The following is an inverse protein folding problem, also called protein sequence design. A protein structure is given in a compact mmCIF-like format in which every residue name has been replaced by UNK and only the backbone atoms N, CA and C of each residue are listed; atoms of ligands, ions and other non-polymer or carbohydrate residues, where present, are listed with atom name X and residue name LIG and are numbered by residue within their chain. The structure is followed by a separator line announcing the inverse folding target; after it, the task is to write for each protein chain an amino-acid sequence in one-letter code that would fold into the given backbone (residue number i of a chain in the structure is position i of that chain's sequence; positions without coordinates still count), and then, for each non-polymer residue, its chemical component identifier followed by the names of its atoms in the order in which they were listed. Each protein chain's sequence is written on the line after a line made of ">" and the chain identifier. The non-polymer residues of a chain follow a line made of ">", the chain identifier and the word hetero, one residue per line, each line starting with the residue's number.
data_IF_627875142072
#
_entry.id   IF_627875142072
#
_cell.length_a   1.000
_cell.length_b   1.000
_cell.length_c   1.000
_cell.angle_alpha   90.00
_cell.angle_beta   90.00
_cell.angle_gamma   90.00
#
_symmetry.space_group_name_H-M   'P 1'
#
loop_
_entity.id
_entity.type
_entity.pdbx_description
1 polymer ?
#
# COMPACT_ATOMS: atom_id res chain seq x y z
N UNK A 1 24.78 -0.54 7.03
CA UNK A 1 23.42 -1.52 7.88
C UNK A 1 22.34 -0.28 7.14
N UNK A 2 21.60 -1.36 6.52
CA UNK A 2 20.59 -0.91 6.20
C UNK A 2 19.41 -0.37 6.77
N UNK A 3 18.87 0.77 6.25
CA UNK A 3 18.21 1.46 7.07
C UNK A 3 16.36 0.73 6.60
N UNK A 4 15.75 0.82 7.82
CA UNK A 4 14.48 0.49 7.89
C UNK A 4 13.77 1.43 6.72
N UNK A 5 13.02 0.36 5.93
CA UNK A 5 12.32 1.12 4.55
C UNK A 5 10.89 1.70 5.38
N UNK A 6 10.14 2.49 5.15
CA UNK A 6 9.00 2.91 6.21
C UNK A 6 7.59 2.72 4.55
N UNK A 7 6.84 1.95 5.51
CA UNK A 7 5.69 1.52 4.59
C UNK A 7 4.31 2.31 5.01
N UNK A 8 3.89 2.62 3.80
CA UNK A 8 2.67 3.89 4.07
C UNK A 8 1.50 2.96 4.15
N UNK A 9 0.42 3.03 5.14
CA UNK A 9 -1.09 2.41 5.30
C UNK A 9 -2.37 2.99 4.93
N UNK A 10 -2.74 3.17 4.01
CA UNK A 10 -3.79 4.00 3.65
C UNK A 10 -5.35 3.23 3.74
N UNK A 11 -5.75 3.31 4.80
CA UNK A 11 -7.51 1.96 5.16
C UNK A 11 -8.15 2.99 5.96
N UNK A 12 -9.17 3.12 5.77
CA UNK A 12 -10.15 3.91 6.10
C UNK A 12 -11.10 2.66 7.29
N UNK A 13 -11.02 1.64 7.38
CA UNK A 13 -11.04 0.85 8.14
C UNK A 13 -10.03 0.69 9.41
N UNK A 14 -10.66 0.76 10.40
CA UNK A 14 -9.71 1.02 11.98
C UNK A 14 -9.46 -0.24 12.32
N UNK A 15 -9.77 -1.03 12.13
CA UNK A 15 -9.18 -2.44 12.51
C UNK A 15 -8.38 -2.52 11.97
N UNK A 16 -8.66 -3.18 10.27
CA UNK A 16 -7.48 -3.44 9.51
C UNK A 16 -6.24 -2.84 9.30
N UNK A 17 -6.65 -1.63 9.11
CA UNK A 17 -5.26 -0.46 9.49
C UNK A 17 -4.32 -0.72 10.73
N UNK A 18 -4.86 -1.27 11.65
CA UNK A 18 -4.33 -1.12 12.88
C UNK A 18 -3.15 -2.65 12.77
N UNK A 19 -3.80 -3.79 12.12
CA UNK A 19 -3.74 -5.10 12.11
C UNK A 19 -2.53 -5.07 10.84
N UNK A 20 -2.62 -4.07 10.00
CA UNK A 20 -1.70 -3.51 8.65
C UNK A 20 -0.50 -3.36 9.67
N UNK A 21 -0.59 -2.08 10.43
CA UNK A 21 0.07 -1.32 11.48
C UNK A 21 1.01 -2.48 11.95
N UNK A 22 0.51 -2.63 12.57
CA UNK A 22 1.15 -4.11 13.53
C UNK A 22 2.28 -5.36 12.81
N UNK A 23 1.32 -5.72 11.82
CA UNK A 23 2.29 -6.80 11.18
C UNK A 23 3.42 -6.18 10.54
N UNK A 24 3.09 -4.72 9.72
CA UNK A 24 4.21 -4.35 9.01
C UNK A 24 5.60 -4.14 10.29
N UNK A 25 5.50 -3.92 11.51
CA UNK A 25 6.61 -3.60 12.36
C UNK A 25 7.13 -4.97 12.91
N UNK A 26 6.06 -5.34 12.80
CA UNK A 26 6.55 -7.10 13.20
C UNK A 26 7.63 -7.90 12.49
N UNK A 27 7.96 -7.20 10.75
CA UNK A 27 8.66 -7.46 9.66
C UNK A 27 9.82 -6.54 10.22
N UNK A 28 9.82 -5.69 10.80
CA UNK A 28 10.94 -5.03 10.92
C UNK A 28 10.95 -3.96 10.52
N UNK A 29 9.84 -3.30 9.64
CA UNK A 29 9.55 -2.27 8.89
C UNK A 29 9.53 -0.76 9.99
N UNK A 30 9.51 0.53 9.31
CA UNK A 30 8.60 1.68 10.14
C UNK A 30 7.48 1.66 9.42
N UNK A 31 6.57 1.94 10.18
CA UNK A 31 4.65 2.44 9.25
C UNK A 31 4.46 3.71 9.87
N UNK A 32 3.74 4.35 9.01
CA UNK A 32 2.82 5.07 9.16
C UNK A 32 1.34 5.06 8.57
N UNK A 33 0.23 5.32 9.20
CA UNK A 33 -1.06 5.00 9.39
C UNK A 33 -1.95 6.07 8.95
N UNK A 34 -2.27 6.51 7.47
CA UNK A 34 -3.54 7.05 7.39
C UNK A 34 -4.98 6.32 6.89
N UNK A 35 -5.84 6.98 7.22
CA UNK A 35 -7.66 7.05 7.21
C UNK A 35 -7.99 6.91 6.12
N UNK A 36 -7.37 8.01 5.45
CA UNK A 36 -7.86 8.62 4.17
C UNK A 36 -6.58 8.44 2.99
N UNK A 37 -6.60 9.20 1.99
CA UNK A 37 -5.86 9.33 0.42
C UNK A 37 -5.31 10.79 0.92
N UNK A 38 -6.66 11.87 1.28
CA UNK A 38 -6.05 12.83 1.90
C UNK A 38 -5.27 13.22 2.27
N UNK A 39 -4.95 12.08 3.62
CA UNK A 39 -3.97 12.18 5.04
C UNK A 39 -2.90 11.79 4.23
N UNK A 40 -2.66 10.73 3.49
CA UNK A 40 -1.56 10.52 2.79
C UNK A 40 -1.00 11.53 1.92
N UNK A 41 -1.67 11.86 1.52
CA UNK A 41 -0.78 13.36 0.00
C UNK A 41 -0.83 14.11 0.95
N UNK A 42 -1.11 14.77 2.10
CA UNK A 42 -0.90 15.58 2.66
C UNK A 42 0.34 15.58 4.11
N UNK A 43 0.57 14.12 3.87
CA UNK A 43 2.27 13.48 4.68
C UNK A 43 3.40 14.50 4.36
N UNK A 44 3.69 15.30 5.25
CA UNK A 44 5.27 15.77 5.35
C UNK A 44 6.18 14.54 5.02
N UNK A 45 6.26 13.16 5.38
CA UNK A 45 6.74 12.15 4.90
C UNK A 45 6.60 11.65 3.57
N UNK A 46 5.12 11.95 2.51
CA UNK A 46 5.29 11.19 1.55
C UNK A 46 6.01 10.85 0.66
N UNK A 47 7.35 11.42 0.47
CA UNK A 47 8.56 11.04 -0.19
C UNK A 47 9.54 10.09 0.06
N UNK A 48 9.18 9.94 1.44
CA UNK A 48 10.23 8.84 2.21
C UNK A 48 9.31 7.74 2.10
N UNK A 49 8.34 7.46 1.16
CA UNK A 49 7.42 6.27 1.60
C UNK A 49 8.11 5.19 0.17
N UNK A 50 8.56 4.10 0.91
CA UNK A 50 9.41 3.18 0.32
C UNK A 50 8.11 2.36 -0.51
N UNK A 51 7.09 2.28 0.43
CA UNK A 51 5.88 1.17 0.02
C UNK A 51 4.63 1.96 0.47
N UNK A 52 3.98 1.45 -0.45
CA UNK A 52 2.61 1.92 -0.57
C UNK A 52 1.34 0.83 0.14
N UNK A 53 0.48 0.80 1.11
CA UNK A 53 -0.32 -0.27 1.24
C UNK A 53 -1.49 0.24 1.26
N UNK A 54 -2.46 0.36 0.16
CA UNK A 54 -4.20 0.69 -0.05
C UNK A 54 -4.63 0.16 -0.12
N UNK A 55 -5.98 0.41 0.73
CA UNK A 55 -7.23 -0.05 0.43
C UNK A 55 -7.59 0.23 -0.95
N UNK A 56 -8.20 -0.47 -1.49
CA UNK A 56 -8.92 -0.18 -3.14
C UNK A 56 -10.24 0.75 -2.94
N UNK A 57 -11.14 -0.01 -1.70
CA UNK A 57 -12.73 0.71 -1.38
C UNK A 57 -12.47 1.67 -0.21
N UNK A 58 -11.90 2.63 -0.71
CA UNK A 58 -11.87 4.09 0.31
C UNK A 58 -13.23 5.38 -0.39
N UNK A 59 -14.05 5.67 0.87
CA UNK A 59 -14.54 6.81 0.07
C UNK A 59 -13.65 8.02 -0.28
N UNK A 60 -14.36 8.65 -1.04
CA UNK A 60 -13.78 10.11 -1.93
C UNK A 60 -12.62 9.40 -2.92
N UNK A 61 -11.59 8.95 -2.79
CA UNK A 61 -10.33 8.80 -3.67
C UNK A 61 -10.17 6.71 -3.01
N UNK A 62 -10.51 6.19 -4.05
CA UNK A 62 -10.05 4.74 -3.99
C UNK A 62 -8.36 4.58 -4.23
N UNK A 63 -8.30 3.68 -3.53
CA UNK A 63 -6.55 3.22 -3.59
C UNK A 63 -6.22 3.39 -5.07
N UNK A 64 -7.11 2.45 -6.42
CA UNK A 64 -6.56 2.96 -7.50
C UNK A 64 -6.63 4.40 -7.98
N UNK A 65 -7.36 5.10 -7.57
CA UNK A 65 -7.08 6.44 -7.95
C UNK A 65 -5.98 7.32 -7.21
N UNK A 66 -5.78 7.04 -5.97
CA UNK A 66 -4.60 6.95 -5.39
C UNK A 66 -3.44 6.95 -6.16
N UNK A 67 -3.52 5.47 -6.35
CA UNK A 67 -2.20 4.85 -7.64
C UNK A 67 -1.60 5.88 -8.53
N UNK A 68 -3.02 6.35 -9.29
CA UNK A 68 -2.78 6.82 -10.51
C UNK A 68 -2.71 8.77 -10.10
N UNK A 69 -2.83 8.96 -9.00
CA UNK A 69 -2.69 10.10 -8.46
C UNK A 69 -0.73 10.57 -8.39
N UNK A 70 -0.69 9.45 -7.94
CA UNK A 70 0.82 9.11 -7.11
C UNK A 70 1.78 9.26 -8.55
N UNK A 71 1.62 8.56 -9.33
CA UNK A 71 2.45 8.16 -10.89
C UNK A 71 2.23 9.95 -11.62
N UNK A 72 1.21 10.13 -11.44
CA UNK A 72 0.42 11.55 -12.65
C UNK A 72 1.30 12.56 -11.73
N UNK A 73 1.55 12.62 -10.44
CA UNK A 73 2.40 13.47 -10.00
C UNK A 73 4.22 13.50 -10.19
N UNK A 74 4.56 12.31 -10.56
CA UNK A 74 5.86 11.76 -10.62
C UNK A 74 6.48 10.86 -9.31
N UNK A 75 5.89 10.09 -8.86
CA UNK A 75 6.07 9.61 -7.58
C UNK A 75 5.70 7.85 -7.89
N UNK A 76 7.12 7.49 -7.92
CA UNK A 76 7.50 5.94 -7.97
C UNK A 76 7.47 5.45 -6.81
N UNK A 77 6.49 5.10 -6.05
CA UNK A 77 5.93 4.34 -5.01
C UNK A 77 5.65 2.80 -5.01
N UNK A 78 6.46 1.88 -5.20
CA UNK A 78 5.68 0.55 -5.20
C UNK A 78 4.26 0.08 -3.92
N UNK A 79 3.49 -0.41 -4.90
CA UNK A 79 1.97 0.14 -4.42
C UNK A 79 1.32 -1.28 -4.31
N UNK A 80 1.17 -1.56 -3.06
CA UNK A 80 0.34 -3.17 -2.96
C UNK A 80 -1.13 -2.64 -2.76
N UNK A 81 -1.73 -2.80 -3.77
CA UNK A 81 -3.45 -3.05 -3.56
C UNK A 81 -4.46 -4.12 -2.30
N UNK A 82 -4.76 -3.77 -1.29
CA UNK A 82 -5.61 -4.61 -1.08
C UNK A 82 -7.61 -4.41 -1.02
N UNK A 83 -8.40 -5.65 -0.76
CA UNK A 83 -9.65 -5.12 -0.93
C UNK A 83 -10.29 -6.58 -0.50
N UNK A 84 -11.24 -5.72 0.17
CA UNK A 84 -12.46 -7.12 0.65
C UNK A 84 -13.45 -7.62 -0.42
N UNK A 85 -13.12 -6.94 -1.91
CA UNK A 85 -13.98 -7.14 -2.44
C UNK A 85 -13.43 -7.68 -4.03
N UNK A 86 -12.32 -8.73 -4.03
CA UNK A 86 -11.35 -8.66 -5.20
C UNK A 86 -12.27 -9.06 -6.74
N UNK A 87 -11.27 -8.12 -7.90
CA UNK A 87 -12.24 -8.87 -8.86
C UNK A 87 -11.68 -8.42 -9.64
N UNK A 88 -11.52 -9.76 -10.96
CA UNK A 88 -10.36 -10.11 -11.69
C UNK A 88 -9.98 -9.19 -12.96
N UNK A 89 -10.92 -8.29 -13.39
CA UNK A 89 -10.69 -7.44 -13.74
C UNK A 89 -9.95 -6.37 -13.61
N UNK A 90 -9.98 -5.60 -12.00
CA UNK A 90 -9.36 -4.90 -11.67
C UNK A 90 -8.27 -5.16 -11.19
N UNK A 91 -8.14 -6.28 -10.72
CA UNK A 91 -6.33 -6.79 -10.43
C UNK A 91 -5.56 -6.79 -11.94
N UNK A 92 -6.37 -7.76 -12.95
CA UNK A 92 -5.21 -7.48 -14.10
C UNK A 92 -5.32 -5.84 -14.76
N UNK A 93 -6.30 -4.99 -14.65
CA UNK A 93 -5.85 -3.67 -14.75
C UNK A 93 -5.16 -3.07 -13.88
N UNK A 94 -4.60 -3.05 -12.68
CA UNK A 94 -4.05 -2.43 -11.66
C UNK A 94 -2.30 -2.96 -12.01
N UNK A 95 -2.55 -4.08 -11.74
CA UNK A 95 -1.44 -4.61 -12.21
C UNK A 95 -0.37 -4.45 -13.45
N UNK A 96 -1.20 -3.97 -14.64
CA UNK A 96 -1.04 -3.76 -16.17
C UNK A 96 -0.74 -2.24 -15.71
N UNK A 97 -0.82 -1.34 -14.66
CA UNK A 97 -0.72 -0.17 -14.41
C UNK A 97 0.69 0.12 -13.73
N UNK A 98 1.13 -0.87 -13.45
CA UNK A 98 2.42 -0.79 -12.38
C UNK A 98 2.09 -1.33 -10.99
N UNK A 99 0.99 -1.65 -10.45
CA UNK A 99 0.84 -1.87 -8.53
C UNK A 99 1.66 -3.38 -8.46
N UNK A 100 2.32 -3.46 -7.78
CA UNK A 100 3.42 -5.13 -7.43
C UNK A 100 2.19 -5.85 -6.77
N UNK A 101 1.47 -5.76 -5.94
CA UNK A 101 0.23 -6.69 -5.77
C UNK A 101 -0.72 -6.32 -5.73
N UNK A 102 -2.16 -7.37 -6.14
CA UNK A 102 -3.52 -6.62 -5.49
C UNK A 102 -4.28 -7.82 -5.13
N UNK A 103 -4.48 -8.09 -3.56
CA UNK A 103 -4.57 -8.31 -2.72
C UNK A 103 -6.19 -8.59 -1.80
N UNK A 104 -7.07 -9.85 -1.61
CA UNK A 104 -7.76 -9.96 -1.05
C UNK A 104 -7.22 -9.64 0.69
N UNK A 105 -8.03 -9.15 1.71
CA UNK A 105 -7.65 -8.67 2.88
C UNK A 105 -7.60 -10.23 3.51
N UNK A 106 -8.50 -11.25 2.89
CA UNK A 106 -8.36 -12.56 3.28
C UNK A 106 -7.60 -13.41 3.31
N UNK A 107 -6.31 -12.93 2.46
CA UNK A 107 -5.09 -13.41 2.43
C UNK A 107 -4.18 -13.59 3.69
N UNK A 108 -3.23 -14.69 3.52
CA UNK A 108 -2.82 -14.94 5.21
C UNK A 108 -1.62 -13.92 4.97
N UNK A 109 -1.05 -13.82 6.03
CA UNK A 109 0.52 -12.58 6.18
C UNK A 109 1.46 -13.21 5.74
N UNK A 110 1.83 -14.73 5.08
CA UNK A 110 2.78 -14.51 4.34
C UNK A 110 2.84 -13.91 2.83
N UNK A 111 1.43 -14.30 2.61
CA UNK A 111 1.06 -13.77 1.28
C UNK A 111 1.81 -12.25 1.52
N UNK A 112 1.34 -11.57 2.10
CA UNK A 112 1.22 -10.11 1.99
C UNK A 112 3.15 -9.67 2.36
N UNK A 113 3.71 -10.74 3.05
CA UNK A 113 4.76 -10.45 3.93
C UNK A 113 5.69 -10.23 2.27
N UNK A 114 5.43 -11.88 1.68
CA UNK A 114 6.09 -11.91 0.29
C UNK A 114 6.03 -10.44 -0.91
N UNK A 115 4.72 -10.37 -0.81
CA UNK A 115 4.37 -8.72 -1.85
C UNK A 115 4.99 -7.62 -0.99
N UNK A 116 5.66 -7.44 0.19
CA UNK A 116 5.96 -6.24 0.89
C UNK A 116 7.94 -6.79 0.57
N UNK A 117 8.32 -7.89 0.74
CA UNK A 117 9.45 -8.23 0.19
C UNK A 117 10.28 -7.82 -1.44
N UNK A 118 8.82 -8.25 -2.49
CA UNK A 118 8.40 -7.97 -3.93
C UNK A 118 9.05 -6.51 -3.82
N UNK A 119 7.94 -6.01 -3.42
CA UNK A 119 7.93 -4.30 -3.49
C UNK A 119 9.16 -3.77 -2.79
N UNK A 120 9.60 -3.36 -1.71
CA UNK A 120 10.74 -3.15 -1.17
C UNK A 120 12.31 -3.65 -1.89
N UNK A 121 12.34 -4.64 -2.86
CA UNK A 121 13.81 -5.13 -3.07
C UNK A 121 13.43 -4.35 -4.83
N UNK A 122 12.36 -4.22 -5.44
CA UNK A 122 11.59 -4.00 -6.33
C UNK A 122 12.80 -2.72 -7.06
N UNK A 123 12.87 -1.58 -6.44
CA UNK A 123 13.90 -0.35 -6.68
C UNK A 123 14.66 -0.39 -6.26
N UNK A 124 15.71 -1.54 -6.15
CA UNK A 124 17.31 -1.87 -6.03
C UNK A 124 18.23 -1.66 -7.44
#
# INVERSE_FOLDING_TARGET
>A
MPKRSLVSVVEDDQFFRESMRRLVRSLGYKVEIFASAADFLASPRLGETACLIADVNMPVMTGVELYRHLVDSGHTIPTILVTAFPNDVQRTRALNDGVVCYLSKSVGEQHLKRCLHAALTSGE
#
